data_IF_447937646405
#
_entry.id   IF_447937646405
#
_cell.length_a   1.000
_cell.length_b   1.000
_cell.length_c   1.000
_cell.angle_alpha   90.00
_cell.angle_beta   90.00
_cell.angle_gamma   90.00
#
_symmetry.space_group_name_H-M   'P 1'
#
loop_
_entity.id
_entity.type
_entity.pdbx_description
1 polymer ?
#
# COMPACT_ATOMS: atom_id res chain seq x y z
N UNK A 1 -13.90 -4.00 15.80
CA UNK A 1 -12.97 -4.21 14.42
C UNK A 1 -12.02 -5.62 14.05
N UNK A 2 -12.04 -5.79 13.09
CA UNK A 2 -11.62 -7.27 12.79
C UNK A 2 -10.61 -6.78 11.54
N UNK A 3 -9.79 -7.81 11.53
CA UNK A 3 -8.83 -7.63 10.61
C UNK A 3 -8.22 -9.45 10.10
N UNK A 4 -7.74 -9.70 8.87
CA UNK A 4 -7.00 -10.72 8.65
C UNK A 4 -5.75 -9.95 7.74
N UNK A 5 -4.59 -11.07 7.59
CA UNK A 5 -3.64 -10.98 6.85
C UNK A 5 -2.78 -11.93 6.26
N UNK A 6 -2.49 -12.02 4.97
CA UNK A 6 -1.58 -13.40 3.91
C UNK A 6 -0.05 -12.93 3.65
N UNK A 7 0.68 -13.61 4.02
CA UNK A 7 2.09 -13.46 3.06
C UNK A 7 1.82 -14.95 2.48
N UNK A 8 2.26 -15.01 0.94
CA UNK A 8 2.87 -16.21 0.19
C UNK A 8 3.90 -16.17 -0.39
N UNK A 9 4.98 -16.61 -0.49
CA UNK A 9 6.18 -15.87 -1.19
C UNK A 9 7.15 -17.63 -0.94
N UNK A 10 8.03 -17.37 -1.59
CA UNK A 10 9.06 -17.76 -1.64
C UNK A 10 10.42 -16.33 -2.23
N UNK A 11 11.51 -17.36 -2.29
CA UNK A 11 12.72 -16.23 -2.49
C UNK A 11 12.75 -14.90 -4.10
N UNK A 12 12.30 -15.62 -4.35
CA UNK A 12 11.54 -14.61 -5.66
C UNK A 12 10.41 -13.90 -5.89
N UNK A 13 9.65 -14.57 -5.40
CA UNK A 13 7.88 -13.89 -5.85
C UNK A 13 7.27 -13.73 -3.95
N UNK A 14 7.08 -12.62 -3.60
CA UNK A 14 6.29 -12.56 -2.38
C UNK A 14 4.73 -11.83 -2.63
N UNK A 15 3.54 -12.63 -2.47
CA UNK A 15 2.00 -11.74 -2.41
C UNK A 15 1.86 -11.61 -1.34
N UNK A 16 1.63 -10.52 -0.86
CA UNK A 16 0.75 -9.43 0.74
C UNK A 16 -0.47 -9.43 0.55
N UNK A 17 -1.00 -9.69 1.11
CA UNK A 17 -2.62 -9.21 1.16
C UNK A 17 -3.14 -8.60 2.70
N UNK A 18 -3.70 -7.66 2.84
CA UNK A 18 -4.36 -7.30 3.97
C UNK A 18 -5.92 -6.29 4.30
N UNK A 19 -6.94 -7.43 4.90
CA UNK A 19 -8.06 -6.48 5.28
C UNK A 19 -8.73 -6.16 6.47
N UNK A 20 -8.81 -5.09 6.50
CA UNK A 20 -9.34 -4.35 7.93
C UNK A 20 -10.42 -4.08 7.41
N UNK A 21 -11.63 -4.41 8.84
CA UNK A 21 -13.19 -3.78 8.94
C UNK A 21 -12.92 -3.26 10.21
N UNK A 22 -13.26 -1.53 10.00
CA UNK A 22 -13.35 -0.82 11.46
C UNK A 22 -14.87 -0.29 11.55
N UNK A 23 -15.51 -0.29 12.40
CA UNK A 23 -16.68 0.23 12.54
C UNK A 23 -16.83 1.33 13.93
N UNK A 24 -17.17 2.64 14.10
CA UNK A 24 -16.60 3.53 14.69
C UNK A 24 -18.17 4.54 15.01
N UNK A 25 -18.33 5.26 16.19
CA UNK A 25 -19.35 5.99 16.08
C UNK A 25 -19.01 7.30 15.67
N UNK A 26 -17.61 7.89 15.86
CA UNK A 26 -17.33 8.70 15.84
C UNK A 26 -15.54 9.08 15.42
N UNK A 27 -15.69 8.64 13.92
CA UNK A 27 -14.91 8.57 13.71
C UNK A 27 -14.02 10.18 13.10
N UNK A 28 -14.64 11.63 13.09
CA UNK A 28 -13.67 12.59 13.60
C UNK A 28 -13.70 13.35 14.44
N UNK A 29 -13.61 12.49 15.78
CA UNK A 29 -13.93 13.09 16.85
C UNK A 29 -14.50 14.62 17.34
N UNK A 30 -15.70 14.00 17.34
CA UNK A 30 -16.55 15.79 17.08
C UNK A 30 -16.90 15.94 18.62
N UNK A 31 -16.93 16.91 19.31
CA UNK A 31 -17.94 16.94 20.69
C UNK A 31 -19.22 16.60 20.98
N UNK A 32 -20.11 16.49 20.25
CA UNK A 32 -21.11 15.91 19.89
C UNK A 32 -20.84 14.17 18.99
N UNK A 33 -21.14 13.20 19.36
CA UNK A 33 -20.81 12.04 18.53
C UNK A 33 -22.37 11.99 17.81
N UNK A 34 -22.12 11.55 16.62
CA UNK A 34 -22.26 11.79 15.82
C UNK A 34 -23.68 10.31 15.90
N UNK A 35 -25.16 10.23 15.40
CA UNK A 35 -25.90 9.23 15.66
C UNK A 35 -25.76 8.02 14.95
N UNK A 36 -25.10 7.83 13.93
CA UNK A 36 -24.94 7.29 13.04
C UNK A 36 -23.56 6.61 12.79
N UNK A 37 -23.49 5.26 12.74
CA UNK A 37 -22.16 4.43 13.04
C UNK A 37 -21.19 4.97 11.76
N UNK A 38 -20.27 5.13 11.27
CA UNK A 38 -19.52 5.03 10.19
C UNK A 38 -18.75 3.14 9.97
N UNK A 39 -18.83 2.93 8.95
CA UNK A 39 -18.16 1.56 8.50
C UNK A 39 -17.11 2.08 7.60
N UNK A 40 -15.87 1.49 8.47
CA UNK A 40 -14.72 1.97 6.97
C UNK A 40 -14.07 0.70 6.91
N UNK A 41 -14.09 -0.21 5.59
CA UNK A 41 -13.33 -1.12 5.56
C UNK A 41 -12.06 -1.04 4.20
N UNK A 42 -11.25 -1.83 4.40
CA UNK A 42 -10.25 -1.80 3.20
C UNK A 42 -9.18 -2.92 3.63
N UNK A 43 -8.36 -2.94 2.17
CA UNK A 43 -7.26 -3.90 2.40
C UNK A 43 -5.87 -3.52 1.26
N UNK A 44 -5.13 -4.17 0.79
CA UNK A 44 -4.22 -4.18 -0.59
C UNK A 44 -3.81 -5.68 -0.60
N UNK A 45 -3.38 -5.69 -1.81
CA UNK A 45 -2.84 -6.55 -2.13
C UNK A 45 -1.40 -6.24 -2.71
N UNK A 46 -0.16 -6.95 -2.40
CA UNK A 46 1.31 -6.77 -3.21
C UNK A 46 1.98 -7.91 -3.71
N UNK A 47 2.27 -7.44 -4.85
CA UNK A 47 3.41 -8.77 -5.16
C UNK A 47 4.98 -8.31 -5.59
N UNK A 48 5.54 -8.64 -4.80
CA UNK A 48 7.03 -8.50 -4.44
C UNK A 48 7.63 -9.31 -5.43
N UNK A 49 8.72 -8.53 -6.06
CA UNK A 49 9.61 -9.96 -7.49
C UNK A 49 11.07 -9.31 -7.25
N UNK A 50 11.82 -10.18 -6.98
CA UNK A 50 13.08 -10.37 -6.96
C UNK A 50 14.43 -11.73 -7.50
N UNK A 51 14.27 -11.41 -8.65
CA UNK A 51 14.62 -13.06 -9.19
C UNK A 51 15.69 -13.96 -8.64
N UNK A 52 16.60 -12.97 -8.23
CA UNK A 52 18.00 -13.76 -7.89
C UNK A 52 17.69 -13.99 -6.32
N UNK A 53 16.44 -13.87 -5.82
CA UNK A 53 16.14 -13.78 -4.53
C UNK A 53 16.72 -12.81 -3.74
N UNK A 54 17.70 -12.78 -2.44
CA UNK A 54 18.39 -12.06 -1.59
C UNK A 54 19.81 -11.67 -2.34
N UNK A 55 20.07 -11.81 -3.58
CA UNK A 55 21.18 -11.30 -4.03
C UNK A 55 20.22 -10.15 -5.13
N UNK A 56 18.90 -10.35 -5.31
CA UNK A 56 18.59 -9.46 -6.51
C UNK A 56 18.87 -7.87 -6.41
N UNK A 57 19.72 -7.46 -7.40
CA UNK A 57 19.81 -5.72 -7.20
C UNK A 57 18.49 -4.77 -7.68
N UNK A 58 18.03 -6.17 -8.00
CA UNK A 58 16.19 -5.03 -8.74
C UNK A 58 15.31 -5.97 -8.08
N UNK A 59 14.56 -4.98 -7.24
CA UNK A 59 13.14 -5.52 -6.72
C UNK A 59 11.87 -4.48 -7.48
N UNK A 60 10.95 -5.57 -7.89
CA UNK A 60 9.74 -4.94 -8.28
C UNK A 60 8.59 -4.95 -7.46
N UNK A 61 7.78 -3.91 -7.47
CA UNK A 61 6.62 -3.59 -6.26
C UNK A 61 5.81 -3.78 -7.43
N UNK A 62 4.38 -4.63 -7.09
CA UNK A 62 2.86 -4.22 -7.58
C UNK A 62 2.13 -4.05 -6.34
N UNK A 63 1.58 -3.29 -5.90
CA UNK A 63 0.53 -3.13 -4.89
C UNK A 63 -0.76 -1.79 -5.41
N UNK A 64 -1.93 -2.42 -4.97
CA UNK A 64 -3.14 -2.70 -5.14
C UNK A 64 -3.80 -1.72 -4.11
N UNK A 65 -4.24 -1.07 -3.49
CA UNK A 65 -5.38 -0.15 -2.37
C UNK A 65 -6.69 -0.18 -2.88
N UNK A 66 -7.34 -0.84 -1.46
CA UNK A 66 -8.95 -0.01 -1.68
C UNK A 66 -9.40 0.39 -0.66
N UNK A 67 -9.65 0.58 -0.39
CA UNK A 67 -10.70 1.84 1.14
C UNK A 67 -11.95 1.98 0.90
N UNK A 68 -13.23 1.73 1.19
CA UNK A 68 -14.42 1.94 1.54
C UNK A 68 -15.16 2.18 2.37
N UNK A 69 -15.64 3.02 2.68
CA UNK A 69 -16.05 4.30 3.73
C UNK A 69 -17.45 4.33 3.58
N UNK A 70 -18.77 4.39 4.29
CA UNK A 70 -19.15 5.40 4.66
C UNK A 70 -19.42 6.90 4.40
N UNK A 71 -18.37 7.75 4.63
CA UNK A 71 -17.54 8.88 4.44
C UNK A 71 -17.23 8.72 3.14
N UNK A 72 -17.82 9.20 2.02
CA UNK A 72 -17.42 9.14 0.66
C UNK A 72 -15.64 9.55 0.16
N UNK A 73 -15.73 10.73 1.23
CA UNK A 73 -14.30 11.74 0.79
C UNK A 73 -13.41 10.51 1.31
N UNK A 74 -12.77 9.79 2.30
CA UNK A 74 -12.15 8.86 2.36
C UNK A 74 -12.27 7.65 1.57
N UNK A 75 -12.95 7.17 0.51
CA UNK A 75 -12.62 6.32 -0.63
C UNK A 75 -11.62 6.21 -1.29
N UNK A 76 -11.03 4.80 -1.26
CA UNK A 76 -9.42 5.20 -1.88
C UNK A 76 -9.05 4.00 -2.68
N UNK A 77 -8.87 4.15 -3.79
CA UNK A 77 -8.47 3.29 -4.64
C UNK A 77 -7.46 3.53 -5.48
N UNK A 78 -5.94 2.55 -5.35
CA UNK A 78 -4.98 3.21 -6.51
C UNK A 78 -4.34 1.73 -6.35
N UNK A 79 -3.62 1.94 -7.49
CA UNK A 79 -2.20 0.96 -8.43
C UNK A 79 -0.60 1.60 -8.31
N UNK A 80 -0.16 0.81 -7.12
CA UNK A 80 1.14 1.39 -7.49
C UNK A 80 2.14 0.39 -8.05
N UNK A 81 2.96 1.43 -8.72
CA UNK A 81 4.35 -0.16 -9.26
C UNK A 81 5.48 0.57 -8.69
N UNK A 82 6.35 -0.32 -8.43
CA UNK A 82 7.73 0.28 -8.08
C UNK A 82 8.96 -0.35 -8.75
N UNK A 83 10.16 0.10 -8.58
CA UNK A 83 11.01 -0.60 -8.87
C UNK A 83 12.16 0.35 -8.24
N UNK A 84 12.93 -0.92 -7.57
CA UNK A 84 14.00 -0.43 -7.05
C UNK A 84 15.84 -1.29 -7.49
N UNK A 85 16.56 -0.26 -7.74
CA UNK A 85 18.03 -0.67 -7.88
C UNK A 85 18.96 -0.64 -6.67
N UNK A 86 20.08 -1.59 -6.89
CA UNK A 86 21.06 -1.63 -5.63
C UNK A 86 22.19 -1.48 -6.67
N UNK A 87 22.87 0.07 -6.31
CA UNK A 87 24.07 0.43 -6.92
C UNK A 87 24.35 -0.33 -6.11
N UNK A 88 25.04 -0.42 -4.96
CA UNK A 88 26.23 -0.91 -4.03
C UNK A 88 25.40 -1.06 -2.85
N UNK A 89 25.80 -1.88 -1.81
CA UNK A 89 25.36 -2.92 -0.65
C UNK A 89 25.04 -1.60 -0.13
N UNK A 90 25.20 -0.18 0.05
CA UNK A 90 24.59 0.45 0.89
C UNK A 90 23.72 1.59 -0.29
N UNK A 91 23.80 2.03 -1.55
CA UNK A 91 22.86 2.66 -2.52
C UNK A 91 21.92 2.06 -2.90
N UNK A 92 21.14 2.66 -3.10
CA UNK A 92 19.60 2.27 -3.48
C UNK A 92 19.23 3.45 -4.65
N UNK A 93 18.50 2.99 -5.99
CA UNK A 93 17.95 3.72 -6.42
C UNK A 93 16.42 3.33 -6.42
N UNK A 94 15.37 4.13 -6.19
CA UNK A 94 13.90 3.72 -6.03
C UNK A 94 13.41 4.71 -7.12
N UNK A 95 12.59 4.00 -8.13
CA UNK A 95 11.46 4.87 -8.25
C UNK A 95 9.89 4.02 -8.39
N UNK A 96 9.18 4.76 -8.04
CA UNK A 96 7.24 4.53 -7.64
C UNK A 96 6.89 5.82 -8.57
N UNK A 97 5.64 4.59 -9.30
CA UNK A 97 4.13 5.26 -10.22
C UNK A 97 3.02 4.56 -9.43
N UNK A 98 2.40 6.04 -8.79
CA UNK A 98 1.15 5.35 -8.30
C UNK A 98 0.17 6.10 -9.28
N UNK A 99 -0.73 5.22 -9.46
CA UNK A 99 -2.17 5.56 -9.99
C UNK A 99 -3.75 5.83 -8.70
N UNK A 100 -4.14 6.96 -8.83
CA UNK A 100 -5.18 6.88 -7.71
C UNK A 100 -6.42 7.09 -8.73
N UNK A 101 -7.22 6.41 -8.56
CA UNK A 101 -8.50 5.75 -9.43
C UNK A 101 -9.48 6.69 -9.27
N UNK A 102 -9.79 7.28 -7.58
CA UNK A 102 -10.96 7.80 -7.40
C UNK A 102 -10.59 9.48 -8.13
N UNK A 103 -9.42 10.06 -7.86
CA UNK A 103 -9.07 11.44 -8.50
C UNK A 103 -8.75 11.53 -9.64
N UNK A 104 -8.12 10.49 -10.17
CA UNK A 104 -7.69 10.01 -11.63
C UNK A 104 -6.78 10.74 -11.44
N UNK A 105 -5.64 10.71 -10.86
CA UNK A 105 -4.10 11.48 -10.54
C UNK A 105 -3.02 10.67 -10.72
N UNK A 106 -2.33 10.71 -11.63
CA UNK A 106 -0.89 10.04 -11.21
C UNK A 106 0.23 10.74 -10.67
N UNK A 107 0.92 9.99 -9.72
CA UNK A 107 1.84 10.46 -8.99
C UNK A 107 3.14 9.71 -9.37
N UNK A 108 4.42 10.90 -9.75
CA UNK A 108 5.49 9.60 -9.86
C UNK A 108 6.46 10.16 -8.79
N UNK A 109 7.57 9.42 -8.34
CA UNK A 109 8.69 9.65 -7.41
C UNK A 109 9.81 8.90 -7.91
N UNK A 110 11.04 9.59 -7.79
CA UNK A 110 12.16 8.98 -7.70
C UNK A 110 13.07 9.67 -6.85
N UNK A 111 13.78 8.31 -6.37
CA UNK A 111 14.84 8.82 -5.18
C UNK A 111 16.23 8.00 -5.29
N UNK A 112 16.81 8.80 -4.20
CA UNK A 112 18.34 7.56 -4.11
C UNK A 112 18.27 7.40 -2.22
N UNK A 113 18.09 6.38 -2.07
CA UNK A 113 18.37 5.79 -0.61
C UNK A 113 19.60 5.25 -0.32
N UNK A 114 20.32 5.98 0.65
CA UNK A 114 21.69 5.71 1.25
C UNK A 114 21.56 5.19 2.40
N UNK A 115 22.24 3.79 2.71
CA UNK A 115 22.71 3.72 4.75
C UNK A 115 24.02 3.98 4.42
N UNK A 116 24.21 4.09 6.12
CA UNK A 116 25.26 4.37 6.39
C UNK A 116 26.28 3.72 7.49
#
# INVERSE_FOLDING_TARGET
MAGADMTLGNDKIELNAQYVYRSDTNPEMLAVKPGERVITQGGFAEVIISPQGDNSRWIGTLLYNIVDSDLPALDYKSYTAGLNYLLARNLRIAGEYTYIQNTKTSKVSLGIISAF
#
